data_IF_736152283999
#
_entry.id   IF_736152283999
#
_cell.length_a   1.000
_cell.length_b   1.000
_cell.length_c   1.000
_cell.angle_alpha   90.00
_cell.angle_beta   90.00
_cell.angle_gamma   90.00
#
_symmetry.space_group_name_H-M   'P 1'
#
loop_
_entity.id
_entity.type
_entity.pdbx_description
1 polymer ?
#
# COMPACT_ATOMS: atom_id res chain seq x y z
N UNK A 1 24.30 -21.95 -0.16
CA UNK A 1 23.07 -22.17 0.54
C UNK A 1 23.90 -23.12 2.07
N UNK A 2 25.03 -23.79 2.16
CA UNK A 2 25.59 -23.97 3.38
C UNK A 2 26.63 -23.51 4.39
N UNK A 3 27.11 -22.04 3.84
CA UNK A 3 27.77 -20.70 4.29
C UNK A 3 27.09 -19.81 5.51
N UNK A 4 25.76 -19.58 5.26
CA UNK A 4 24.60 -18.31 5.22
C UNK A 4 23.71 -18.94 6.35
N UNK A 5 23.75 -19.74 6.95
CA UNK A 5 22.20 -20.20 8.34
C UNK A 5 22.46 -19.68 9.43
N UNK A 6 23.16 -18.23 9.50
CA UNK A 6 23.40 -17.03 10.77
C UNK A 6 22.91 -15.81 10.02
N UNK A 7 22.43 -15.34 9.07
CA UNK A 7 22.19 -13.87 9.23
C UNK A 7 20.65 -13.68 9.76
N UNK A 8 20.55 -12.62 10.78
CA UNK A 8 19.41 -12.56 11.46
C UNK A 8 18.37 -12.19 10.87
N UNK A 9 17.51 -13.07 11.06
CA UNK A 9 15.49 -13.00 10.76
C UNK A 9 15.33 -11.75 11.36
N UNK A 10 14.48 -10.75 10.43
CA UNK A 10 13.75 -9.73 10.81
C UNK A 10 12.58 -10.25 11.57
N UNK A 11 12.49 -10.88 12.60
CA UNK A 11 10.93 -10.71 13.37
C UNK A 11 10.41 -12.08 12.64
N UNK A 12 9.62 -12.34 13.81
CA UNK A 12 8.43 -13.43 13.63
C UNK A 12 7.26 -12.76 13.53
N UNK A 13 6.64 -12.94 11.73
CA UNK A 13 5.95 -12.08 11.83
C UNK A 13 4.42 -13.06 11.77
N UNK A 14 3.35 -12.96 12.32
CA UNK A 14 1.93 -14.07 12.85
C UNK A 14 1.06 -13.08 11.68
N UNK A 15 0.78 -13.95 10.90
CA UNK A 15 -0.68 -13.74 9.43
C UNK A 15 -1.98 -13.69 10.10
N UNK A 16 -2.94 -12.93 10.37
CA UNK A 16 -3.72 -12.65 10.97
C UNK A 16 -5.00 -12.05 10.03
N UNK A 17 -6.36 -12.77 10.77
CA UNK A 17 -7.52 -12.45 9.52
C UNK A 17 -7.72 -10.82 10.05
N UNK A 18 -8.85 -10.15 9.13
CA UNK A 18 -9.77 -9.14 9.76
C UNK A 18 -10.47 -10.07 10.51
N UNK A 19 -10.94 -8.85 11.81
CA UNK A 19 -12.30 -9.00 12.49
C UNK A 19 -12.78 -7.74 13.26
N UNK A 20 -13.76 -7.92 13.82
CA UNK A 20 -14.18 -6.95 14.23
C UNK A 20 -12.90 -6.18 15.27
N UNK A 21 -12.19 -6.76 16.03
CA UNK A 21 -11.25 -5.78 16.77
C UNK A 21 -9.65 -6.06 16.37
N UNK A 22 -9.46 -6.55 14.88
CA UNK A 22 -8.66 -6.10 14.36
C UNK A 22 -8.73 -5.93 13.12
N UNK A 23 -7.59 -5.21 12.02
CA UNK A 23 -7.74 -4.73 10.47
C UNK A 23 -7.25 -6.51 10.22
N UNK A 24 -6.64 -7.08 10.76
CA UNK A 24 -5.93 -8.60 10.11
C UNK A 24 -4.03 -7.78 9.52
N UNK A 25 -3.80 -8.88 8.97
CA UNK A 25 -2.77 -8.64 8.55
C UNK A 25 -2.58 -7.54 6.94
N UNK A 26 -2.09 -6.69 6.94
CA UNK A 26 -2.47 -5.64 6.04
C UNK A 26 -0.89 -5.46 4.79
N UNK A 27 -1.32 -4.96 3.90
CA UNK A 27 0.20 -4.57 2.78
C UNK A 27 1.00 -4.00 3.40
N UNK A 28 0.25 -2.76 3.75
CA UNK A 28 1.18 -1.85 4.69
C UNK A 28 2.65 -2.28 5.71
N UNK A 29 1.85 -3.35 6.59
CA UNK A 29 2.23 -3.50 7.94
C UNK A 29 2.97 -4.71 7.15
N UNK A 30 3.03 -5.37 6.32
CA UNK A 30 3.90 -6.08 5.66
C UNK A 30 4.88 -4.69 4.65
N UNK A 31 4.96 -4.02 3.90
CA UNK A 31 5.79 -2.89 3.42
C UNK A 31 6.68 -2.32 4.24
N UNK A 32 6.00 -2.46 5.77
CA UNK A 32 6.78 -1.79 6.77
C UNK A 32 7.91 -2.31 7.29
N UNK A 33 7.22 -3.85 7.68
CA UNK A 33 8.64 -4.94 7.92
C UNK A 33 9.35 -5.15 6.75
N UNK A 34 9.01 -5.52 5.96
CA UNK A 34 10.01 -5.74 4.88
C UNK A 34 10.75 -5.26 4.44
N UNK A 35 10.82 -3.52 4.61
CA UNK A 35 11.56 -2.71 4.13
C UNK A 35 12.40 -2.53 4.83
N UNK A 36 12.37 -2.50 6.53
CA UNK A 36 12.94 -2.71 7.48
C UNK A 36 14.06 -3.64 7.65
N UNK A 37 13.76 -5.19 6.88
CA UNK A 37 14.22 -6.26 6.75
C UNK A 37 15.35 -6.12 5.48
N UNK A 38 14.86 -5.46 4.24
CA UNK A 38 15.70 -5.35 3.15
C UNK A 38 16.84 -4.11 3.44
N UNK A 39 16.67 -3.29 4.01
CA UNK A 39 17.64 -2.31 5.06
C UNK A 39 19.02 -2.90 5.85
N UNK A 40 18.47 -3.99 6.11
CA UNK A 40 19.55 -5.09 7.12
C UNK A 40 20.40 -6.26 6.48
N UNK A 41 20.03 -6.23 5.19
CA UNK A 41 19.93 -7.57 3.98
C UNK A 41 19.10 -9.01 4.72
N UNK A 42 18.66 -8.84 5.36
CA UNK A 42 17.37 -10.06 6.33
C UNK A 42 16.65 -10.63 5.68
N UNK A 43 16.06 -11.58 5.87
CA UNK A 43 14.64 -11.99 5.37
C UNK A 43 13.83 -11.94 6.72
N UNK A 44 12.55 -12.11 5.98
CA UNK A 44 11.86 -12.02 7.42
C UNK A 44 11.43 -13.36 7.79
N UNK A 45 10.31 -13.99 8.34
CA UNK A 45 9.76 -15.46 8.58
C UNK A 45 8.50 -14.93 8.70
N UNK A 46 7.47 -15.56 7.89
CA UNK A 46 5.68 -15.67 8.11
C UNK A 46 5.30 -16.73 8.80
N UNK A 47 4.51 -17.09 9.92
CA UNK A 47 4.10 -17.86 10.59
C UNK A 47 2.28 -17.87 10.40
N UNK A 48 2.32 -18.53 9.17
CA UNK A 48 0.87 -19.17 8.77
C UNK A 48 0.36 -20.37 8.50
N UNK A 49 -0.53 -20.79 8.15
CA UNK A 49 -1.11 -22.66 7.43
C UNK A 49 -1.92 -21.70 6.28
N UNK A 50 -1.81 -22.57 5.32
CA UNK A 50 -2.60 -22.87 4.08
C UNK A 50 -4.49 -22.55 4.32
N UNK A 51 -4.86 -22.72 5.51
CA UNK A 51 -5.80 -22.12 5.81
C UNK A 51 -6.19 -21.30 5.70
N UNK A 52 -5.21 -20.47 6.15
CA UNK A 52 -4.95 -19.11 6.82
C UNK A 52 -5.11 -17.67 5.57
N UNK A 53 -3.89 -18.47 4.84
CA UNK A 53 -3.57 -18.02 2.93
C UNK A 53 -5.23 -17.78 2.51
N UNK A 54 -6.03 -19.34 2.12
CA UNK A 54 -7.14 -19.07 1.53
C UNK A 54 -8.05 -18.29 2.64
N UNK A 55 -8.44 -18.24 3.86
CA UNK A 55 -9.37 -17.57 4.33
C UNK A 55 -9.04 -15.79 4.39
N UNK A 56 -7.50 -15.71 4.23
CA UNK A 56 -7.57 -14.46 3.89
C UNK A 56 -7.56 -13.39 2.66
N UNK A 57 -8.56 -12.48 3.44
CA UNK A 57 -9.05 -11.80 2.05
C UNK A 57 -8.10 -11.05 1.19
N UNK A 58 -6.73 -10.46 1.82
CA UNK A 58 -5.79 -9.80 1.47
C UNK A 58 -4.42 -10.61 0.88
N UNK A 59 -4.36 -11.70 0.38
CA UNK A 59 -3.44 -12.91 0.39
C UNK A 59 -3.02 -12.43 -0.38
N UNK A 60 -3.30 -12.29 -1.71
CA UNK A 60 -2.87 -11.88 -2.91
C UNK A 60 -1.90 -10.52 -3.18
N UNK A 61 -2.55 -9.50 -2.11
CA UNK A 61 -1.93 -8.15 -1.93
C UNK A 61 -0.57 -8.53 -1.07
N UNK A 62 -1.53 -9.22 0.51
CA UNK A 62 0.40 -9.20 1.03
C UNK A 62 1.39 -10.14 0.54
N UNK A 63 1.09 -11.35 -0.34
CA UNK A 63 2.39 -12.08 -0.90
C UNK A 63 3.37 -10.99 -1.96
N UNK A 64 2.21 -10.37 -2.42
CA UNK A 64 2.92 -9.22 -3.75
C UNK A 64 3.97 -8.27 -3.44
N UNK A 65 3.17 -7.67 -1.74
CA UNK A 65 4.43 -6.80 -1.02
C UNK A 65 5.43 -8.04 -0.29
N UNK A 66 5.68 -9.33 -0.09
CA UNK A 66 6.54 -10.04 0.36
C UNK A 66 7.85 -10.22 -1.43
N UNK A 67 6.73 -10.36 -2.20
CA UNK A 67 7.45 -10.88 -3.27
C UNK A 67 8.41 -9.80 -3.82
N UNK A 68 7.46 -8.90 -3.91
CA UNK A 68 8.64 -7.16 -4.27
C UNK A 68 9.54 -6.95 -3.48
N UNK A 69 9.74 -7.17 -1.87
CA UNK A 69 10.93 -6.77 -1.03
C UNK A 69 12.13 -7.73 -1.04
N UNK A 70 11.36 -9.33 -1.01
CA UNK A 70 12.96 -10.63 -1.09
C UNK A 70 13.35 -10.52 -2.36
N UNK A 71 12.69 -9.92 -3.97
CA UNK A 71 12.96 -9.63 -4.98
C UNK A 71 14.12 -8.49 -4.68
N UNK A 72 13.88 -7.09 -4.41
CA UNK A 72 14.76 -6.25 -4.32
C UNK A 72 15.92 -6.79 -3.64
N UNK A 73 15.60 -7.16 -2.64
CA UNK A 73 16.52 -7.86 -1.52
C UNK A 73 17.89 -8.89 -2.27
N UNK A 74 17.29 -9.66 -2.57
CA UNK A 74 17.69 -10.67 -3.42
C UNK A 74 19.00 -10.15 -4.47
N UNK A 75 17.97 -9.05 -5.03
CA UNK A 75 19.15 -8.69 -6.44
C UNK A 75 19.95 -7.36 -6.10
N UNK A 76 20.32 -6.94 -5.03
CA UNK A 76 21.50 -5.87 -4.05
C UNK A 76 20.51 -4.46 -5.26
N UNK A 77 19.51 -4.63 -5.21
CA UNK A 77 18.85 -3.62 -5.97
C UNK A 77 18.58 -2.13 -4.84
N UNK A 78 18.65 -1.95 -3.56
CA UNK A 78 18.78 -1.13 -2.68
C UNK A 78 19.94 -0.18 -2.90
N UNK A 79 20.51 0.94 -3.34
CA UNK A 79 21.52 1.30 -2.71
C UNK A 79 21.98 1.85 -1.23
N UNK A 80 23.65 2.04 -0.70
CA UNK A 80 23.29 2.29 0.67
C UNK A 80 22.77 3.44 0.97
N UNK A 81 22.43 4.19 0.01
CA UNK A 81 21.39 5.63 0.74
C UNK A 81 20.12 5.08 0.85
N UNK A 82 19.29 4.60 0.39
CA UNK A 82 18.04 3.56 0.42
C UNK A 82 18.17 3.18 1.55
N UNK A 83 19.15 1.87 1.91
CA UNK A 83 19.29 1.38 3.17
C UNK A 83 19.41 2.42 4.44
N UNK A 84 20.33 3.47 4.60
CA UNK A 84 20.06 4.09 5.64
C UNK A 84 18.75 4.59 5.81
N UNK A 85 17.93 5.15 4.61
CA UNK A 85 16.74 5.87 4.70
C UNK A 85 15.45 5.06 5.13
N UNK A 86 16.04 3.62 4.97
CA UNK A 86 14.78 2.52 5.47
C UNK A 86 14.99 2.31 6.77
N UNK A 87 15.94 2.39 7.43
CA UNK A 87 16.49 2.02 8.63
C UNK A 87 15.71 3.16 9.56
N UNK A 88 15.44 4.53 9.63
CA UNK A 88 14.96 5.56 9.95
C UNK A 88 13.47 4.87 10.27
N UNK A 89 12.78 4.90 11.50
CA UNK A 89 11.40 3.82 11.64
C UNK A 89 10.48 4.80 12.05
N UNK A 90 10.26 6.05 12.19
CA UNK A 90 9.05 6.78 11.93
C UNK A 90 8.50 7.12 10.18
N UNK A 91 9.27 6.79 8.96
CA UNK A 91 9.29 6.96 7.64
C UNK A 91 9.05 5.80 7.50
N UNK A 92 7.88 5.70 6.07
CA UNK A 92 7.30 4.61 5.90
C UNK A 92 7.65 4.74 4.04
N UNK A 93 7.79 3.63 3.32
CA UNK A 93 8.17 3.37 2.26
C UNK A 93 7.11 2.42 1.24
N UNK A 94 6.75 2.64 0.13
CA UNK A 94 6.03 1.94 -0.74
C UNK A 94 6.92 1.42 -1.58
N UNK A 95 7.40 -0.09 -2.19
CA UNK A 95 8.31 -0.30 -3.19
C UNK A 95 7.51 -0.42 -4.50
N UNK A 96 6.81 0.60 -5.02
CA UNK A 96 5.64 0.92 -6.17
C UNK A 96 6.32 -0.50 -7.45
N UNK A 97 5.35 -0.38 -8.66
CA UNK A 97 5.80 -0.99 -10.14
C UNK A 97 5.65 0.36 -11.21
N UNK A 98 6.15 0.64 -11.48
CA UNK A 98 5.75 1.86 -12.16
C UNK A 98 5.03 2.12 -13.66
N UNK A 99 4.96 2.53 -14.35
CA UNK A 99 4.45 2.20 -15.56
C UNK A 99 5.50 1.34 -16.61
N UNK A 100 6.79 1.24 -16.31
CA UNK A 100 7.51 0.79 -17.31
C UNK A 100 7.97 -1.21 -16.83
N UNK A 101 7.14 -1.20 -15.36
CA UNK A 101 7.08 -2.44 -14.77
C UNK A 101 8.34 -2.73 -13.70
N UNK A 102 9.16 -1.54 -13.77
CA UNK A 102 10.11 -1.57 -13.12
C UNK A 102 10.10 -1.21 -11.29
N UNK A 103 10.81 -1.29 -10.90
CA UNK A 103 11.08 -1.10 -9.20
C UNK A 103 10.99 0.59 -8.89
N UNK A 104 10.32 1.06 -8.05
CA UNK A 104 10.59 2.41 -7.53
C UNK A 104 10.04 2.56 -5.75
N UNK A 105 11.14 2.78 -5.53
CA UNK A 105 11.44 3.51 -4.12
C UNK A 105 10.41 5.06 -3.54
N UNK A 106 8.89 4.53 -2.98
CA UNK A 106 8.55 6.10 -2.26
C UNK A 106 8.43 6.46 -1.14
N UNK A 107 8.36 7.66 -0.71
CA UNK A 107 7.78 7.31 0.71
C UNK A 107 6.45 8.04 0.58
N UNK A 108 6.00 7.47 1.79
CA UNK A 108 4.65 7.67 1.66
C UNK A 108 3.82 7.44 3.21
N UNK A 109 2.80 8.50 3.24
CA UNK A 109 2.17 8.49 4.68
C UNK A 109 0.47 8.13 4.69
N UNK A 110 0.60 7.73 5.98
CA UNK A 110 -1.03 7.20 6.27
C UNK A 110 -1.93 8.39 6.63
N UNK A 111 -2.46 8.47 5.89
CA UNK A 111 -4.06 9.04 6.32
C UNK A 111 -5.32 8.32 7.22
N UNK A 112 -4.54 8.38 8.59
CA UNK A 112 -5.29 7.86 9.75
C UNK A 112 -6.82 8.24 9.91
N UNK A 113 -7.47 9.66 9.12
CA UNK A 113 -8.20 10.39 9.26
C UNK A 113 -9.20 9.81 7.74
N UNK A 114 -8.92 9.19 7.22
CA UNK A 114 -9.45 8.95 5.88
C UNK A 114 -11.00 8.61 5.99
N UNK A 115 -11.88 8.98 5.57
CA UNK A 115 -13.41 8.33 5.73
C UNK A 115 -13.71 8.73 6.92
N UNK A 116 -13.65 9.55 7.79
CA UNK A 116 -13.59 10.38 9.08
C UNK A 116 -13.02 9.39 10.48
N UNK A 117 -11.98 8.58 9.63
CA UNK A 117 -11.22 7.44 10.46
C UNK A 117 -11.96 6.14 10.36
N UNK A 118 -12.74 5.85 9.62
CA UNK A 118 -13.29 4.57 9.24
C UNK A 118 -11.92 3.47 8.95
N UNK A 119 -12.05 2.57 9.97
CA UNK A 119 -10.51 0.97 10.34
C UNK A 119 -10.45 0.58 8.55
N UNK A 120 -11.96 0.30 7.74
CA UNK A 120 -11.84 -0.58 6.43
C UNK A 120 -11.14 -0.44 5.89
N UNK A 121 -11.05 1.24 5.59
CA UNK A 121 -10.43 2.26 4.21
C UNK A 121 -9.19 2.05 5.15
N UNK A 122 -7.80 1.69 4.26
CA UNK A 122 -6.12 1.97 4.32
C UNK A 122 -5.86 2.87 3.55
N UNK A 123 -5.82 3.73 3.60
CA UNK A 123 -5.57 5.09 2.52
C UNK A 123 -3.86 5.53 2.94
N UNK A 124 -3.06 6.05 1.39
CA UNK A 124 -1.37 6.48 1.87
C UNK A 124 -1.56 7.05 1.18
N UNK A 125 -0.54 8.64 0.85
CA UNK A 125 -0.49 9.43 0.29
C UNK A 125 0.95 9.66 -0.21
N UNK A 126 1.63 9.77 -1.19
CA UNK A 126 2.89 10.58 -1.96
C UNK A 126 3.28 10.85 -3.03
N UNK A 127 4.04 12.02 -2.74
CA UNK A 127 4.49 12.38 -4.49
C UNK A 127 5.06 11.68 -4.81
N UNK A 128 4.79 12.09 -6.37
CA UNK A 128 5.99 11.51 -7.15
C UNK A 128 5.87 12.29 -8.43
N UNK A 129 7.68 12.37 -9.01
CA UNK A 129 7.67 13.59 -9.67
C UNK A 129 6.66 15.10 -9.84
N UNK A 130 6.34 15.25 -8.52
CA UNK A 130 5.91 16.44 -8.18
C UNK A 130 4.04 16.13 -8.20
N UNK A 131 3.60 15.38 -9.18
CA UNK A 131 2.12 14.75 -8.99
C UNK A 131 2.18 14.12 -7.61
N UNK A 132 0.55 14.01 -6.84
CA UNK A 132 -0.08 13.39 -5.54
C UNK A 132 -0.50 12.14 -5.72
N UNK A 133 -0.35 10.95 -5.33
CA UNK A 133 -0.94 9.92 -5.53
C UNK A 133 -1.48 9.23 -4.77
N UNK A 134 -2.42 8.99 -4.28
CA UNK A 134 -2.90 8.02 -2.97
C UNK A 134 -3.23 6.53 -3.29
N UNK A 135 -2.44 6.02 -2.64
CA UNK A 135 -2.55 4.42 -2.54
C UNK A 135 -3.90 3.68 -1.51
N UNK A 136 -4.78 3.22 -1.89
CA UNK A 136 -5.71 2.55 -0.71
C UNK A 136 -6.38 1.08 -1.39
N UNK A 137 -6.83 0.84 -0.30
CA UNK A 137 -7.68 -0.29 0.00
C UNK A 137 -8.53 -0.93 0.82
N UNK A 138 -9.88 -1.42 0.73
CA UNK A 138 -10.27 -2.19 1.58
C UNK A 138 -10.01 -3.51 2.66
N UNK A 139 -9.81 -3.65 3.52
CA UNK A 139 -9.14 -4.61 4.64
C UNK A 139 -9.30 -5.80 4.28
N UNK A 140 -10.98 -5.98 4.38
CA UNK A 140 -11.45 -7.75 3.92
C UNK A 140 -12.51 -7.82 2.33
N UNK A 141 -12.58 -6.32 2.11
CA UNK A 141 -14.12 -6.31 1.29
C UNK A 141 -14.19 -5.51 -0.18
N UNK A 142 -15.10 -5.96 -0.46
CA UNK A 142 -15.55 -5.41 -2.14
C UNK A 142 -16.70 -4.50 -1.62
N UNK A 143 -16.56 -3.46 -1.47
CA UNK A 143 -17.22 -1.83 -1.24
C UNK A 143 -16.93 -0.66 -2.43
N UNK A 144 -17.00 0.46 -2.00
CA UNK A 144 -17.02 1.61 -3.12
C UNK A 144 -16.55 2.77 -2.10
N UNK A 145 -15.41 3.31 -2.80
CA UNK A 145 -14.90 4.86 -2.02
C UNK A 145 -15.70 5.85 -3.06
N UNK A 146 -16.77 6.89 -2.38
CA UNK A 146 -16.90 8.10 -2.91
C UNK A 146 -16.19 9.09 -2.34
N UNK A 147 -15.42 9.86 -3.24
CA UNK A 147 -14.59 11.10 -3.19
C UNK A 147 -15.09 12.33 -3.53
N UNK A 148 -15.26 13.60 -3.24
CA UNK A 148 -15.63 14.79 -3.19
C UNK A 148 -14.07 15.12 -4.50
N UNK A 149 -14.17 14.87 -5.42
CA UNK A 149 -13.18 14.88 -6.40
C UNK A 149 -13.60 15.15 -7.86
N UNK A 150 -13.10 15.88 -8.76
CA UNK A 150 -13.93 16.18 -9.75
C UNK A 150 -13.10 15.33 -10.67
N UNK A 151 -14.06 14.24 -11.85
CA UNK A 151 -13.33 13.00 -12.57
C UNK A 151 -12.01 14.28 -13.15
N UNK A 152 -12.20 15.20 -13.82
CA UNK A 152 -11.19 16.13 -14.59
C UNK A 152 -9.96 16.40 -13.96
N UNK A 153 -9.84 15.69 -12.65
CA UNK A 153 -8.66 15.95 -11.64
C UNK A 153 -8.24 14.72 -10.65
N UNK A 154 -8.72 13.82 -11.73
CA UNK A 154 -8.59 12.27 -10.56
C UNK A 154 -8.34 11.04 -12.34
N UNK A 155 -7.35 9.97 -11.85
CA UNK A 155 -7.39 9.22 -12.66
C UNK A 155 -7.16 7.59 -12.13
N UNK A 156 -7.84 6.88 -11.82
CA UNK A 156 -8.04 5.36 -11.31
C UNK A 156 -6.66 4.79 -12.10
N UNK A 157 -6.04 4.14 -11.17
CA UNK A 157 -5.61 2.92 -11.58
C UNK A 157 -5.28 1.49 -10.81
N UNK A 158 -5.01 0.75 -11.17
CA UNK A 158 -5.38 -0.95 -10.48
C UNK A 158 -2.98 -0.96 -10.63
N UNK A 159 -2.61 -1.03 -11.62
CA UNK A 159 -0.97 -0.86 -12.09
C UNK A 159 -1.38 0.61 -13.08
N UNK A 160 0.11 1.16 -12.58
CA UNK A 160 -0.03 2.06 -13.11
C UNK A 160 -0.04 2.51 -14.57
N UNK A 161 0.47 1.78 -15.33
CA UNK A 161 0.56 1.90 -16.52
C UNK A 161 -0.88 1.57 -17.45
N UNK A 162 -1.33 1.24 -16.79
CA UNK A 162 -3.49 1.46 -16.96
C UNK A 162 -4.28 1.96 -16.07
N UNK A 163 -4.86 3.09 -16.99
CA UNK A 163 -5.76 3.83 -16.34
C UNK A 163 -7.06 2.82 -16.37
N UNK A 164 -7.68 2.95 -15.09
CA UNK A 164 -9.05 2.37 -15.16
C UNK A 164 -10.58 3.21 -14.92
N UNK A 165 -11.37 3.03 -15.42
CA UNK A 165 -13.01 4.00 -15.38
C UNK A 165 -13.11 3.82 -13.93
N UNK A 166 -13.80 4.97 -13.80
CA UNK A 166 -14.66 5.05 -12.73
C UNK A 166 -15.63 4.57 -12.26
N UNK A 167 -16.41 4.06 -11.43
CA UNK A 167 -17.24 3.28 -11.30
C UNK A 167 -18.76 4.14 -11.62
N UNK A 168 -18.44 5.36 -11.17
CA UNK A 168 -19.62 6.30 -11.78
C UNK A 168 -18.56 7.56 -11.18
N UNK A 169 -19.20 8.51 -11.70
CA UNK A 169 -18.99 10.32 -11.99
C UNK A 169 -20.17 11.14 -12.00
N UNK A 170 -20.02 12.34 -11.28
CA UNK A 170 -21.12 13.61 -11.33
C UNK A 170 -19.75 14.48 -11.52
N UNK A 171 -19.70 15.97 -11.77
CA UNK A 171 -19.09 16.91 -11.81
C UNK A 171 -18.15 17.24 -10.49
N UNK A 172 -18.81 16.77 -9.62
CA UNK A 172 -17.62 17.10 -8.39
C UNK A 172 -17.16 16.04 -8.01
N UNK A 173 -17.93 15.14 -7.77
CA UNK A 173 -17.52 13.65 -7.40
C UNK A 173 -16.97 12.53 -8.28
N UNK A 174 -16.04 11.35 -7.64
CA UNK A 174 -15.88 10.13 -8.24
C UNK A 174 -16.62 9.07 -7.44
N UNK A 175 -16.91 7.96 -7.65
CA UNK A 175 -17.11 6.83 -6.99
C UNK A 175 -16.17 5.35 -7.60
N UNK A 176 -15.38 5.24 -6.95
CA UNK A 176 -14.19 3.99 -7.37
C UNK A 176 -14.32 3.30 -6.25
N UNK A 177 -13.70 1.46 -6.90
CA UNK A 177 -13.85 0.45 -6.22
C UNK A 177 -12.90 0.59 -4.84
N UNK A 178 -13.56 0.08 -3.95
CA UNK A 178 -12.53 -0.17 -2.38
C UNK A 178 -12.68 -1.67 -2.06
N UNK A 179 -11.54 -2.30 -3.09
CA UNK A 179 -10.92 -3.68 -2.46
C UNK A 179 -9.86 -3.88 -2.53
N UNK A 180 -9.37 -4.30 -4.09
CA UNK A 180 -7.95 -4.36 -3.79
C UNK A 180 -6.83 -3.03 -3.75
N UNK A 181 -5.84 -3.24 -3.86
CA UNK A 181 -4.69 -2.02 -3.96
C UNK A 181 -4.99 -1.82 -5.03
N UNK A 182 -5.23 -0.14 -4.70
CA UNK A 182 -5.54 1.05 -6.08
C UNK A 182 -4.49 2.32 -5.91
N UNK A 183 -4.57 2.87 -6.98
CA UNK A 183 -3.74 4.26 -6.77
C UNK A 183 -4.97 5.23 -7.69
N UNK A 184 -4.85 6.22 -6.96
CA UNK A 184 -5.52 7.56 -7.57
C UNK A 184 -4.41 8.64 -7.67
N UNK A 185 -3.76 8.93 -9.37
CA UNK A 185 -3.01 9.86 -9.27
C UNK A 185 -3.95 11.02 -9.39
N UNK A 186 -3.89 12.28 -8.22
CA UNK A 186 -4.53 13.73 -8.23
C UNK A 186 -4.02 14.82 -8.73
N UNK A 187 -4.18 15.44 -9.48
CA UNK A 187 -3.96 16.91 -10.32
C UNK A 187 -4.67 18.12 -9.42
N UNK A 188 -3.60 19.23 -9.26
CA UNK A 188 -4.06 20.54 -9.23
C UNK A 188 -5.18 20.54 -7.47
N UNK A 189 -4.68 19.79 -7.07
CA UNK A 189 -4.71 19.99 -5.35
C UNK A 189 -2.95 19.65 -4.66
N UNK A 190 -3.12 20.53 -3.19
CA UNK A 190 -2.56 20.47 -2.56
C UNK A 190 -2.73 19.15 -1.65
N UNK A 191 -1.58 18.90 -0.60
CA UNK A 191 -1.41 17.79 0.46
C UNK A 191 -2.24 17.79 0.80
N UNK A 192 -3.02 18.95 1.66
CA UNK A 192 -3.69 18.94 2.70
C UNK A 192 -5.50 19.19 2.32
N UNK A 193 -5.43 19.72 0.77
CA UNK A 193 -6.70 19.75 0.13
C UNK A 193 -6.81 18.09 -0.23
N UNK A 194 -6.03 17.02 -0.35
CA UNK A 194 -6.01 15.25 -0.81
C UNK A 194 -6.49 15.08 0.60
N UNK A 195 -5.57 15.61 2.06
CA UNK A 195 -6.39 14.99 2.95
C UNK A 195 -7.66 14.92 3.33
N UNK A 196 -8.04 16.31 3.18
CA UNK A 196 -8.95 16.57 3.61
C UNK A 196 -10.75 16.00 2.47
N UNK A 197 -10.43 15.69 0.86
CA UNK A 197 -10.62 15.18 0.24
C UNK A 197 -11.62 13.73 0.66
N UNK A 198 -10.04 12.87 1.10
CA UNK A 198 -10.39 11.77 1.77
C UNK A 198 -11.00 11.73 3.00
N UNK A 199 -10.92 12.79 3.85
CA UNK A 199 -11.74 12.90 5.13
C UNK A 199 -13.21 13.05 4.92
N UNK A 200 -13.22 13.68 3.94
CA UNK A 200 -14.74 13.77 3.09
C UNK A 200 -15.03 12.29 2.54
N UNK A 201 -13.93 11.61 2.03
CA UNK A 201 -14.91 10.37 1.88
C UNK A 201 -15.63 9.19 2.22
N UNK A 202 -16.69 8.70 1.43
CA UNK A 202 -17.79 8.17 2.23
C UNK A 202 -17.55 6.86 1.55
N UNK A 203 -17.57 5.78 2.33
CA UNK A 203 -17.67 4.54 1.86
C UNK A 203 -19.37 3.93 1.90
N UNK A 204 -19.52 2.87 0.37
CA UNK A 204 -20.82 2.73 0.12
C UNK A 204 -20.67 1.19 -0.08
N UNK A 205 -22.00 0.50 0.07
CA UNK A 205 -21.79 -0.49 -0.58
C UNK A 205 -21.82 -0.99 -2.13
#
# INVERSE_FOLDING_TARGET
MRQDFTRLNFGWLGYFLPSETTVGTQPDMLEFVTSKAASWDCPISLHANLKRFEEHPRTADNLEVIRRWEEVRATDWLTETDKEALKEGSREYHLLINEQGEYELVEYEHILTAAAGNRELRAFLFNRGGDWYLRYWHIEGDKKLQLPISPSRATLYKQLDKPEAFLSTSQTEVTVPLNDCRYIKVTDYTKEQIVDIMNHAIITN
#
